data_IF_573203595528
#
_entry.id   IF_573203595528
#
_cell.length_a   1.000
_cell.length_b   1.000
_cell.length_c   1.000
_cell.angle_alpha   90.00
_cell.angle_beta   90.00
_cell.angle_gamma   90.00
#
_symmetry.space_group_name_H-M   'P 1'
#
loop_
_entity.id
_entity.type
_entity.pdbx_description
1 polymer ?
#
# COMPACT_ATOMS: atom_id res chain seq x y z
N UNK A 1 -10.75 -9.13 -25.10
CA UNK A 1 -10.94 -11.03 -24.49
C UNK A 1 -11.99 -11.46 -23.44
N UNK A 2 -12.83 -11.86 -23.97
CA UNK A 2 -13.52 -12.40 -22.48
C UNK A 2 -13.52 -14.31 -23.13
N UNK A 3 -13.06 -14.80 -22.25
CA UNK A 3 -12.93 -15.92 -21.92
C UNK A 3 -13.64 -16.93 -20.88
N UNK A 4 -14.69 -17.41 -21.44
CA UNK A 4 -15.66 -18.05 -19.97
C UNK A 4 -15.61 -19.98 -19.78
N UNK A 5 -14.13 -20.18 -20.70
CA UNK A 5 -13.61 -21.48 -20.72
C UNK A 5 -14.05 -22.33 -19.19
N UNK A 6 -14.51 -23.10 -18.73
CA UNK A 6 -14.70 -23.35 -17.34
C UNK A 6 -13.28 -23.86 -16.68
N UNK A 7 -13.62 -22.99 -15.64
CA UNK A 7 -11.80 -23.03 -14.35
C UNK A 7 -10.63 -22.32 -14.80
N UNK A 8 -11.06 -21.07 -16.47
CA UNK A 8 -10.20 -20.40 -17.11
C UNK A 8 -11.27 -19.21 -17.60
N UNK A 9 -12.08 -18.75 -16.32
CA UNK A 9 -12.70 -17.63 -16.56
C UNK A 9 -11.46 -16.21 -16.85
N UNK A 10 -11.78 -15.35 -17.75
CA UNK A 10 -10.44 -14.21 -17.60
C UNK A 10 -11.55 -13.26 -18.63
N UNK A 11 -10.92 -11.87 -18.38
CA UNK A 11 -11.29 -10.62 -19.22
C UNK A 11 -10.17 -10.15 -19.34
N UNK A 12 -9.65 -9.67 -20.73
CA UNK A 12 -8.26 -8.55 -21.15
C UNK A 12 -8.86 -8.02 -22.14
N UNK A 13 -8.30 -6.14 -21.63
CA UNK A 13 -8.73 -5.21 -22.64
C UNK A 13 -7.33 -5.11 -22.83
N UNK A 14 -6.87 -4.92 -24.41
CA UNK A 14 -5.34 -5.16 -24.80
C UNK A 14 -5.23 -3.58 -26.14
N UNK A 15 -3.95 -3.45 -26.07
CA UNK A 15 -3.15 -2.18 -27.32
C UNK A 15 -2.30 -3.20 -27.70
N UNK A 16 -2.10 -3.25 -28.70
CA UNK A 16 -0.55 -3.83 -29.94
C UNK A 16 0.48 -2.76 -29.22
N UNK A 17 -0.40 -1.21 -29.45
CA UNK A 17 0.56 -0.41 -28.85
C UNK A 17 1.48 -0.38 -27.98
N UNK A 18 2.81 -0.73 -27.81
CA UNK A 18 3.28 -0.82 -26.44
C UNK A 18 2.72 -2.24 -25.49
N UNK A 19 2.21 -3.22 -25.91
CA UNK A 19 1.37 -4.16 -25.54
C UNK A 19 0.76 -4.09 -24.32
N UNK A 20 0.04 -2.75 -24.48
CA UNK A 20 -1.07 -2.25 -22.69
C UNK A 20 -1.80 -2.95 -22.82
N UNK A 21 -2.12 -3.62 -21.73
CA UNK A 21 -3.34 -4.71 -20.79
C UNK A 21 -3.32 -3.82 -19.56
N UNK A 22 -5.09 -4.69 -19.88
CA UNK A 22 -5.73 -4.75 -18.33
C UNK A 22 -5.60 -6.70 -18.38
N UNK A 23 -5.57 -7.33 -17.38
CA UNK A 23 -6.21 -8.30 -17.61
C UNK A 23 -6.74 -9.36 -16.15
N UNK A 24 -7.49 -10.07 -16.21
CA UNK A 24 -8.23 -10.14 -15.32
C UNK A 24 -8.90 -11.76 -14.94
N UNK A 25 -8.87 -12.39 -13.87
CA UNK A 25 -9.18 -13.87 -13.44
C UNK A 25 -7.98 -14.55 -13.73
N UNK A 26 -7.85 -15.73 -14.86
CA UNK A 26 -7.13 -16.77 -15.27
C UNK A 26 -6.37 -16.04 -16.22
N UNK A 27 -5.03 -15.22 -16.04
CA UNK A 27 -4.47 -15.01 -16.66
C UNK A 27 -3.29 -15.91 -17.87
N UNK A 28 -3.43 -16.04 -19.52
CA UNK A 28 -3.28 -16.66 -20.06
C UNK A 28 -2.17 -16.21 -20.83
N UNK A 29 -0.97 -16.67 -21.80
CA UNK A 29 -0.51 -16.29 -22.71
C UNK A 29 -1.61 -15.94 -23.57
N UNK A 30 -1.61 -15.29 -25.07
CA UNK A 30 -1.74 -15.44 -26.14
C UNK A 30 -1.97 -16.50 -26.20
N UNK A 31 -3.34 -16.84 -26.82
CA UNK A 31 -3.89 -18.11 -27.76
C UNK A 31 -3.99 -18.15 -29.34
N UNK A 32 -2.49 -18.74 -29.47
CA UNK A 32 -2.01 -19.30 -30.77
C UNK A 32 -2.85 -20.41 -30.90
N UNK A 33 -3.58 -21.58 -29.90
CA UNK A 33 -4.43 -22.49 -29.90
C UNK A 33 -5.74 -21.91 -29.02
N UNK A 34 -6.53 -23.36 -28.83
CA UNK A 34 -7.95 -23.18 -27.97
C UNK A 34 -7.25 -23.68 -26.20
N UNK A 35 -6.43 -23.95 -25.87
CA UNK A 35 -5.84 -24.28 -24.59
C UNK A 35 -4.37 -23.52 -24.61
N UNK A 36 -4.57 -22.35 -23.92
CA UNK A 36 -2.97 -21.66 -23.42
C UNK A 36 -2.40 -21.78 -22.21
N UNK A 37 -1.13 -21.67 -22.06
CA UNK A 37 -0.32 -22.13 -20.64
C UNK A 37 -0.72 -20.96 -19.73
N UNK A 38 -1.18 -21.45 -18.42
CA UNK A 38 -1.32 -20.41 -17.45
C UNK A 38 -0.21 -19.55 -16.84
N UNK A 39 -0.39 -17.98 -16.54
CA UNK A 39 0.71 -17.05 -16.25
C UNK A 39 0.32 -16.48 -14.94
N UNK A 40 -0.91 -16.46 -14.60
CA UNK A 40 -1.02 -16.06 -13.19
C UNK A 40 -2.44 -15.88 -13.10
N UNK A 41 -2.63 -15.67 -11.63
CA UNK A 41 -4.26 -15.25 -11.35
C UNK A 41 -4.55 -14.08 -10.21
N UNK A 42 -5.74 -13.21 -10.66
CA UNK A 42 -6.02 -12.20 -9.95
C UNK A 42 -6.24 -11.28 -11.35
N UNK A 43 -5.12 -9.99 -11.55
CA UNK A 43 -5.31 -8.79 -11.88
C UNK A 43 -3.86 -8.58 -12.71
N UNK A 44 -3.56 -7.63 -13.51
CA UNK A 44 -2.42 -7.39 -13.77
C UNK A 44 -2.45 -6.11 -15.05
N UNK A 45 -2.09 -4.90 -14.33
CA UNK A 45 -1.73 -3.82 -15.35
C UNK A 45 -0.72 -3.69 -15.95
N UNK A 46 -0.67 -3.50 -17.09
CA UNK A 46 1.31 -3.54 -18.09
C UNK A 46 1.27 -3.09 -19.11
N UNK A 47 2.26 -2.24 -19.14
CA UNK A 47 3.02 -1.43 -20.23
C UNK A 47 4.35 -1.87 -20.78
N UNK A 48 5.10 -1.71 -21.80
CA UNK A 48 6.07 -1.17 -22.39
C UNK A 48 6.49 -0.58 -22.44
N UNK A 49 5.63 1.00 -21.66
CA UNK A 49 6.24 2.35 -22.04
C UNK A 49 5.51 2.97 -20.28
N UNK A 50 5.32 3.61 -20.19
CA UNK A 50 4.71 4.74 -19.14
C UNK A 50 3.79 4.28 -18.55
N UNK A 51 3.52 4.12 -17.15
CA UNK A 51 2.15 3.94 -16.69
C UNK A 51 1.80 5.16 -15.19
N UNK A 52 0.64 5.70 -15.08
CA UNK A 52 0.29 6.21 -13.85
C UNK A 52 -0.86 6.43 -12.94
N UNK A 53 -0.60 6.09 -11.96
CA UNK A 53 -2.01 5.78 -10.82
C UNK A 53 -2.35 6.79 -10.51
N UNK A 54 -3.21 7.91 -10.86
CA UNK A 54 -3.97 8.65 -10.08
C UNK A 54 -5.41 8.80 -9.65
N UNK A 55 -5.18 8.91 -8.41
CA UNK A 55 -6.61 9.08 -7.59
C UNK A 55 -6.42 10.80 -6.26
N UNK A 56 -7.42 11.62 -7.15
CA UNK A 56 -7.11 13.04 -6.41
C UNK A 56 -7.38 13.38 -5.32
N UNK A 57 -8.48 12.25 -4.75
CA UNK A 57 -9.19 11.93 -3.35
C UNK A 57 -8.24 11.08 -2.35
N UNK A 58 -6.98 10.53 -2.80
CA UNK A 58 -6.06 9.46 -2.37
C UNK A 58 -6.18 8.21 -2.76
N UNK A 59 -5.15 7.29 -2.24
CA UNK A 59 -5.00 6.05 -2.70
C UNK A 59 -4.24 4.99 -1.75
N UNK A 60 -5.33 3.80 -1.97
CA UNK A 60 -5.27 2.47 -0.99
C UNK A 60 -3.97 1.67 -1.66
N UNK A 61 -3.33 0.90 -1.25
CA UNK A 61 -2.79 -0.08 -1.55
C UNK A 61 -2.38 -1.64 -0.64
N UNK A 62 -3.03 -2.24 -0.95
CA UNK A 62 -3.20 -3.26 0.47
C UNK A 62 -3.13 -4.66 -0.22
N UNK A 63 -2.22 -5.10 0.58
CA UNK A 63 -2.74 -6.93 0.48
C UNK A 63 -3.26 -7.80 1.84
N UNK A 64 -3.70 -6.99 2.38
CA UNK A 64 -4.89 -6.82 3.36
C UNK A 64 -6.78 -7.93 2.62
N UNK A 65 -7.18 -8.70 2.90
CA UNK A 65 -8.02 -9.74 2.31
C UNK A 65 -8.74 -8.68 2.49
N UNK A 66 -9.87 -8.90 1.83
CA UNK A 66 -11.39 -8.27 1.33
C UNK A 66 -12.18 -9.54 0.82
N UNK A 67 -13.19 -10.29 1.19
CA UNK A 67 -13.52 -11.76 0.67
C UNK A 67 -14.54 -10.87 -0.54
N UNK A 68 -14.93 -11.77 -1.48
CA UNK A 68 -15.73 -11.24 -2.15
C UNK A 68 -16.51 -9.85 -2.83
N UNK A 69 -15.43 -8.61 -2.62
CA UNK A 69 -15.70 -7.43 -1.88
C UNK A 69 -16.96 -6.92 -0.99
N UNK A 70 -16.89 -7.91 -0.56
CA UNK A 70 -17.85 -7.18 0.61
C UNK A 70 -17.74 -6.28 1.58
N UNK A 71 -17.10 -5.58 1.70
CA UNK A 71 -16.24 -4.68 2.58
C UNK A 71 -16.60 -3.76 1.24
N UNK A 72 -15.88 -2.39 2.30
CA UNK A 72 -15.57 -1.40 1.60
C UNK A 72 -14.23 -0.80 0.72
N UNK A 73 -14.62 -0.20 -0.57
CA UNK A 73 -13.75 0.03 -1.47
C UNK A 73 -12.11 0.31 -1.01
N UNK A 74 -12.29 1.37 -0.39
CA UNK A 74 -11.36 2.13 0.56
C UNK A 74 -11.19 2.02 2.33
N UNK A 75 -11.59 0.66 2.58
CA UNK A 75 -11.64 0.21 3.84
C UNK A 75 -9.86 -0.06 4.11
N UNK A 76 -9.64 0.37 4.92
CA UNK A 76 -8.66 0.71 5.53
C UNK A 76 -7.78 0.71 7.01
N UNK A 77 -8.83 0.16 7.44
CA UNK A 77 -9.03 -0.40 9.28
C UNK A 77 -7.59 -1.32 9.62
N UNK A 78 -7.79 -2.59 9.14
CA UNK A 78 -5.81 -2.95 9.38
C UNK A 78 -4.82 -2.15 9.39
N UNK A 79 -5.06 -1.15 8.37
CA UNK A 79 -3.77 -0.15 8.29
C UNK A 79 -3.82 0.81 9.40
N UNK A 80 -4.46 1.30 9.37
CA UNK A 80 -4.97 2.15 10.40
C UNK A 80 -4.62 1.97 12.37
N UNK A 81 -5.19 0.79 12.71
CA UNK A 81 -4.96 0.00 13.83
C UNK A 81 -3.22 -0.64 13.97
N UNK A 82 -2.56 -0.85 12.75
CA UNK A 82 -1.15 -1.17 12.99
C UNK A 82 -0.44 0.69 12.93
N UNK A 83 -0.73 1.47 12.71
CA UNK A 83 -0.78 2.74 12.83
C UNK A 83 -0.46 3.61 14.52
N UNK A 84 -2.00 3.14 14.97
CA UNK A 84 -2.48 2.77 16.24
C UNK A 84 -1.40 2.56 17.23
N UNK A 85 -1.29 1.15 16.59
CA UNK A 85 -0.65 0.15 17.66
C UNK A 85 0.70 0.60 18.05
N UNK A 86 1.63 1.23 16.77
CA UNK A 86 2.99 2.07 16.40
C UNK A 86 2.52 3.30 17.12
N UNK A 87 1.55 4.70 17.45
CA UNK A 87 1.53 5.70 18.18
C UNK A 87 1.34 5.04 19.18
N UNK A 88 1.16 3.62 19.93
CA UNK A 88 0.89 3.49 21.57
C UNK A 88 2.18 3.02 22.32
N UNK A 89 2.82 2.64 21.12
CA UNK A 89 4.40 2.04 21.66
C UNK A 89 4.61 3.57 21.83
N UNK A 90 5.25 4.40 20.55
CA UNK A 90 5.40 5.76 20.81
C UNK A 90 5.22 6.80 22.11
N UNK A 91 3.75 6.55 22.58
CA UNK A 91 3.42 7.14 23.94
C UNK A 91 4.22 6.76 25.25
N UNK A 92 4.16 4.93 24.91
CA UNK A 92 4.61 4.44 26.44
C UNK A 92 5.98 5.00 26.57
N UNK A 93 7.20 5.27 25.01
CA UNK A 93 8.58 5.73 24.63
C UNK A 93 8.43 6.88 25.72
N UNK A 94 7.51 7.70 25.19
CA UNK A 94 7.55 9.35 25.55
C UNK A 94 7.47 9.65 26.85
N UNK A 95 6.53 8.95 27.71
CA UNK A 95 5.98 8.53 28.74
C UNK A 95 7.63 8.28 29.80
N UNK A 96 8.17 7.43 29.30
CA UNK A 96 9.33 7.06 29.99
C UNK A 96 10.52 7.70 29.84
N UNK A 97 10.85 8.84 28.50
CA UNK A 97 11.42 10.15 28.74
C UNK A 97 11.37 10.70 29.33
N UNK A 98 9.85 11.19 29.50
CA UNK A 98 9.58 12.09 30.67
C UNK A 98 9.71 12.06 31.81
N UNK A 99 9.40 10.79 32.32
CA UNK A 99 9.67 10.30 33.68
C UNK A 99 11.41 10.50 33.91
N UNK A 100 12.35 10.34 32.82
CA UNK A 100 13.97 10.22 32.71
C UNK A 100 14.31 11.52 32.88
N UNK A 101 13.68 13.28 32.83
CA UNK A 101 13.69 14.53 32.33
C UNK A 101 14.22 14.76 31.04
N UNK A 102 14.21 13.96 30.27
CA UNK A 102 14.28 14.00 28.87
C UNK A 102 13.38 14.25 27.97
N UNK A 103 13.51 15.08 27.02
CA UNK A 103 12.17 15.55 26.12
C UNK A 103 11.08 14.62 25.64
N UNK A 104 10.11 14.50 25.39
CA UNK A 104 8.90 13.85 24.87
C UNK A 104 9.03 13.74 23.32
N UNK A 105 8.27 12.82 22.77
CA UNK A 105 8.48 12.86 21.52
C UNK A 105 7.28 13.43 21.07
N UNK A 106 8.10 14.57 19.94
CA UNK A 106 6.94 15.53 19.46
C UNK A 106 5.89 14.60 18.34
N UNK A 107 6.32 13.70 17.84
CA UNK A 107 5.66 12.96 16.56
C UNK A 107 4.34 12.93 17.22
N UNK A 108 3.83 12.64 18.70
CA UNK A 108 2.45 11.82 18.69
C UNK A 108 1.47 12.61 18.06
N UNK A 109 1.39 14.07 18.39
CA UNK A 109 0.12 14.74 18.20
C UNK A 109 0.15 14.50 16.27
N UNK A 110 0.93 14.56 15.56
CA UNK A 110 1.08 14.68 13.97
C UNK A 110 0.82 13.21 13.75
N UNK A 111 0.71 12.19 14.32
CA UNK A 111 1.06 10.69 13.73
C UNK A 111 -0.98 10.67 14.22
N UNK A 112 -1.32 11.11 15.23
CA UNK A 112 -2.85 11.32 16.06
C UNK A 112 -3.53 11.88 14.77
N UNK A 113 -3.05 13.07 13.94
CA UNK A 113 -3.96 13.55 13.46
C UNK A 113 -3.94 13.01 12.08
N UNK A 114 -2.83 12.12 11.65
CA UNK A 114 -2.67 11.99 10.14
C UNK A 114 -3.96 10.52 10.15
N UNK A 115 -3.47 9.55 11.40
CA UNK A 115 -5.00 8.56 11.99
C UNK A 115 -6.06 9.13 11.51
N UNK A 116 -6.35 10.26 12.40
CA UNK A 116 -7.86 11.12 12.00
C UNK A 116 -8.27 10.87 10.79
N UNK A 117 -7.06 11.37 9.74
CA UNK A 117 -7.56 11.75 8.33
C UNK A 117 -7.65 10.28 7.48
N UNK A 118 -7.29 9.45 8.05
CA UNK A 118 -7.81 7.69 7.40
C UNK A 118 -8.91 7.37 6.81
N UNK A 119 -9.58 7.75 7.69
CA UNK A 119 -11.12 7.37 7.98
C UNK A 119 -12.13 8.25 7.70
N UNK A 120 -13.15 8.73 6.81
CA UNK A 120 -14.23 9.62 7.53
C UNK A 120 -15.56 8.36 7.84
N UNK A 121 -15.75 7.93 9.03
CA UNK A 121 -17.02 7.59 9.34
C UNK A 121 -18.30 8.52 9.28
N UNK A 122 -18.68 8.18 8.31
CA UNK A 122 -19.90 8.33 7.68
C UNK A 122 -21.05 7.00 7.58
N UNK A 123 -21.82 6.72 8.78
CA UNK A 123 -22.83 5.87 8.38
C UNK A 123 -23.47 5.65 6.83
N UNK A 124 -23.35 6.88 6.38
CA UNK A 124 -24.83 6.81 5.46
C UNK A 124 -23.67 7.07 3.58
N UNK A 125 -22.54 7.05 3.69
CA UNK A 125 -21.08 6.99 2.96
C UNK A 125 -20.53 6.24 2.71
N UNK A 126 -20.14 5.70 1.78
CA UNK A 126 -18.31 5.45 0.89
C UNK A 126 -17.40 5.45 2.10
N UNK A 127 -16.66 4.75 2.71
CA UNK A 127 -15.42 4.99 3.38
C UNK A 127 -14.69 5.68 2.20
N UNK A 128 -14.37 7.20 3.06
CA UNK A 128 -13.46 7.54 2.11
C UNK A 128 -11.86 8.45 3.01
N UNK A 129 -11.11 8.26 2.42
CA UNK A 129 -10.22 9.40 2.93
C UNK A 129 -10.42 10.84 2.92
N UNK A 130 -9.99 11.82 4.15
CA UNK A 130 -11.07 12.94 4.47
C UNK A 130 -9.82 14.11 3.89
N UNK A 131 -8.57 13.64 3.02
CA UNK A 131 -7.99 14.31 2.26
C UNK A 131 -7.03 13.18 1.31
N UNK A 132 -6.45 14.28 0.43
CA UNK A 132 -5.43 12.91 -0.20
C UNK A 132 -4.09 12.50 -0.09
N UNK A 133 -4.32 11.50 0.58
CA UNK A 133 -3.36 10.59 1.35
C UNK A 133 -3.18 9.59 0.43
N UNK A 134 -1.91 9.21 0.75
CA UNK A 134 -1.32 7.44 -0.22
C UNK A 134 -1.38 6.61 1.18
N UNK A 135 -2.33 5.25 1.64
CA UNK A 135 -1.78 4.01 2.32
C UNK A 135 -0.85 3.01 1.59
N UNK A 136 0.28 2.98 1.50
CA UNK A 136 0.63 1.12 1.36
C UNK A 136 1.07 0.09 2.22
N UNK A 137 0.35 -0.46 2.22
CA UNK A 137 0.30 -1.84 3.76
C UNK A 137 0.36 -3.20 3.05
N UNK A 138 0.46 -3.75 4.12
CA UNK A 138 0.47 -5.30 3.64
C UNK A 138 0.49 -6.30 5.24
N UNK A 139 -0.05 -7.41 4.74
CA UNK A 139 -0.51 -8.25 5.98
C UNK A 139 1.29 -8.86 5.91
N UNK A 140 1.93 -8.92 5.89
CA UNK A 140 3.04 -9.74 6.09
C UNK A 140 4.55 -8.74 6.11
N UNK A 141 4.76 -8.38 5.03
CA UNK A 141 6.07 -7.02 4.98
C UNK A 141 5.71 -6.65 3.30
N UNK A 142 6.29 -5.21 3.17
CA UNK A 142 6.44 -4.46 2.10
C UNK A 142 8.41 -4.58 2.09
N UNK A 143 8.74 -4.01 0.91
CA UNK A 143 10.26 -4.37 0.21
C UNK A 143 9.96 -3.16 -0.30
N UNK A 144 11.43 -2.73 -0.65
CA UNK A 144 11.68 -1.55 -1.44
C UNK A 144 13.43 -2.03 -1.81
N UNK A 145 13.48 -1.58 -3.09
CA UNK A 145 14.99 -2.15 -3.67
C UNK A 145 15.17 -1.38 -4.84
N UNK A 146 16.02 -1.03 -5.19
CA UNK A 146 16.57 -0.10 -6.50
C UNK A 146 18.33 -0.61 -6.68
N UNK A 147 18.32 -1.06 -7.95
CA UNK A 147 20.20 -1.06 -8.53
C UNK A 147 21.19 0.44 -7.79
N UNK A 148 20.11 1.52 -8.12
CA UNK A 148 21.09 2.57 -7.53
C UNK A 148 20.09 3.12 -6.32
N UNK A 149 19.55 4.36 -6.49
CA UNK A 149 19.15 4.93 -5.16
C UNK A 149 17.75 4.92 -4.52
N UNK A 150 17.51 5.04 -3.32
CA UNK A 150 16.07 5.21 -2.86
C UNK A 150 16.58 6.53 -2.42
N UNK A 151 15.28 7.64 -2.94
CA UNK A 151 15.10 9.05 -1.70
C UNK A 151 14.07 8.47 -1.39
N UNK A 152 14.41 8.99 -0.14
CA UNK A 152 12.60 9.09 1.10
C UNK A 152 12.91 10.71 1.32
N UNK A 153 11.84 11.76 0.76
CA UNK A 153 12.10 13.20 1.42
C UNK A 153 10.69 13.74 2.13
N UNK A 154 10.33 14.20 2.95
CA UNK A 154 8.87 14.97 3.47
C UNK A 154 9.55 16.34 4.05
N UNK A 155 9.23 17.43 3.78
CA UNK A 155 9.12 18.81 4.20
C UNK A 155 8.71 18.75 5.43
N UNK A 156 7.67 18.06 6.21
CA UNK A 156 7.64 17.70 7.45
C UNK A 156 8.61 17.30 8.23
N UNK A 157 8.22 15.59 8.19
CA UNK A 157 8.84 14.83 8.97
C UNK A 157 8.72 13.36 8.30
N UNK A 158 9.92 12.31 8.52
CA UNK A 158 10.18 11.25 8.12
C UNK A 158 10.19 10.44 9.15
N UNK A 159 8.96 9.19 9.33
CA UNK A 159 8.60 8.52 10.78
C UNK A 159 8.89 7.30 10.32
N UNK A 160 10.05 6.72 10.95
CA UNK A 160 10.31 5.09 11.12
C UNK A 160 10.09 4.45 12.27
N UNK A 161 9.23 3.25 12.32
CA UNK A 161 8.78 2.60 13.89
C UNK A 161 8.96 1.33 13.42
N UNK A 162 9.55 0.40 14.27
CA UNK A 162 9.17 -0.93 14.46
C UNK A 162 9.01 -1.39 15.96
N UNK A 163 8.21 -2.28 15.89
CA UNK A 163 7.46 -3.12 17.36
C UNK A 163 9.15 -4.18 17.84
N UNK A 164 9.74 -4.22 17.23
CA UNK A 164 11.02 -4.79 17.51
C UNK A 164 12.73 -3.82 17.69
N UNK A 165 12.86 -4.17 15.71
CA UNK A 165 14.29 -3.69 15.69
C UNK A 165 14.35 -2.40 13.95
N UNK A 166 14.73 -1.58 14.28
CA UNK A 166 15.37 -0.86 13.18
C UNK A 166 16.79 -1.50 12.75
N UNK A 167 16.93 -1.85 11.96
CA UNK A 167 18.46 -2.17 10.82
C UNK A 167 18.63 -1.33 10.07
N UNK A 168 20.09 -0.32 10.32
CA UNK A 168 20.46 0.35 9.46
C UNK A 168 21.84 0.20 8.85
N UNK A 169 22.27 0.08 7.84
CA UNK A 169 23.64 -0.41 7.67
C UNK A 169 24.15 -0.14 6.04
N UNK A 170 25.52 0.29 6.01
CA UNK A 170 25.98 1.05 5.08
C UNK A 170 27.08 0.44 4.49
N UNK A 171 27.86 -0.03 3.57
CA UNK A 171 29.02 -0.36 3.23
C UNK A 171 30.02 0.93 3.07
N UNK A 172 29.76 1.98 3.21
CA UNK A 172 30.30 3.35 3.42
C UNK A 172 29.78 3.68 4.79
N UNK A 173 29.21 5.11 4.58
CA UNK A 173 28.89 6.19 5.66
C UNK A 173 27.69 6.05 5.99
N UNK A 174 26.88 6.06 7.24
CA UNK A 174 25.68 6.66 8.00
C UNK A 174 26.03 8.00 8.19
N UNK A 175 25.16 8.92 7.49
CA UNK A 175 25.32 10.69 7.51
C UNK A 175 23.57 10.66 8.81
N UNK A 176 24.12 11.17 9.80
CA UNK A 176 22.62 11.81 10.56
C UNK A 176 23.44 12.82 11.33
#
# INVERSE_FOLDING_TARGET
RFDDTTGQISTQLQSSHAASQLNLGNLSHPKDKPESEGRGEGFEIRTDQWGAVRAGSGLLISTHKQDQAQGVHLDANEAKQQIEGGLNNAKALSEVAKNQQTDPLEMLENLKTFIEQIEEKDQDKAAAFKQALMILTATNSIALASNEDIHLSADGQLSQTAGDSINLTTQKNLIA
#
